data_IF_769561017483
#
_entry.id   IF_769561017483
#
_cell.length_a   1.000
_cell.length_b   1.000
_cell.length_c   1.000
_cell.angle_alpha   90.00
_cell.angle_beta   90.00
_cell.angle_gamma   90.00
#
_symmetry.space_group_name_H-M   'P 1'
#
loop_
_entity.id
_entity.type
_entity.pdbx_description
1 polymer ?
#
# COMPACT_ATOMS: atom_id res chain seq x y z
N UNK A 1 -33.76 72.98 27.75
CA UNK A 1 -34.70 73.77 27.23
C UNK A 1 -35.96 72.22 26.23
N UNK A 2 -36.49 71.97 26.63
CA UNK A 2 -37.85 71.95 25.97
C UNK A 2 -38.02 71.74 24.33
N UNK A 3 -38.98 71.42 23.68
CA UNK A 3 -40.49 70.84 24.16
C UNK A 3 -40.34 70.10 22.50
N UNK A 4 -40.69 68.56 22.74
CA UNK A 4 -42.58 68.26 23.13
C UNK A 4 -42.69 67.84 21.61
N UNK A 5 -43.10 66.56 21.88
CA UNK A 5 -44.48 65.97 21.03
C UNK A 5 -45.54 66.64 20.27
N UNK A 6 -46.47 66.07 19.43
CA UNK A 6 -47.57 65.09 19.18
C UNK A 6 -47.97 64.66 18.17
N UNK A 7 -48.13 63.33 18.42
CA UNK A 7 -49.49 62.35 17.64
C UNK A 7 -50.56 63.31 17.14
N UNK A 8 -51.44 62.26 16.30
CA UNK A 8 -52.24 61.15 15.81
C UNK A 8 -52.72 60.90 14.50
N UNK A 9 -53.24 60.40 14.19
CA UNK A 9 -54.45 59.20 14.32
C UNK A 9 -54.89 58.37 12.79
N UNK A 10 -55.32 56.85 13.45
CA UNK A 10 -56.51 56.70 12.44
C UNK A 10 -56.82 56.38 11.02
N UNK A 11 -56.79 55.37 10.51
CA UNK A 11 -58.18 54.12 10.42
C UNK A 11 -57.75 53.04 9.98
N UNK A 12 -58.24 51.94 10.16
CA UNK A 12 -59.49 50.37 10.10
C UNK A 12 -59.41 50.20 8.17
N UNK A 13 -59.56 48.87 7.94
CA UNK A 13 -60.65 48.68 7.89
C UNK A 13 -59.72 46.47 7.18
N UNK A 14 -59.34 45.71 8.09
CA UNK A 14 -61.03 44.63 7.80
C UNK A 14 -60.56 43.39 6.84
N UNK A 15 -60.27 42.40 7.24
CA UNK A 15 -60.81 41.00 6.99
C UNK A 15 -60.18 40.23 5.70
N UNK A 16 -60.04 38.68 5.87
CA UNK A 16 -60.43 37.25 6.32
C UNK A 16 -59.19 36.26 6.75
N UNK A 17 -59.45 35.93 7.79
CA UNK A 17 -59.32 34.46 8.14
C UNK A 17 -58.87 33.54 7.14
N UNK A 18 -57.95 32.80 7.85
CA UNK A 18 -58.09 31.26 8.18
C UNK A 18 -56.83 30.73 8.80
N UNK A 19 -57.11 30.44 10.03
CA UNK A 19 -56.56 29.85 11.10
C UNK A 19 -56.11 28.17 10.53
N UNK A 20 -55.24 27.67 10.87
CA UNK A 20 -55.36 26.13 11.53
C UNK A 20 -53.42 26.13 12.64
N UNK A 21 -54.10 25.59 13.95
CA UNK A 21 -52.83 25.43 14.55
C UNK A 21 -53.29 23.84 15.05
N UNK A 22 -52.19 23.54 14.58
CA UNK A 22 -51.44 22.11 15.35
C UNK A 22 -50.05 22.00 15.83
N UNK A 23 -50.30 22.43 17.66
CA UNK A 23 -49.21 22.43 18.67
C UNK A 23 -49.18 21.00 18.79
N UNK A 24 -47.56 20.32 18.86
CA UNK A 24 -46.97 19.09 19.17
C UNK A 24 -46.22 19.49 20.21
N UNK A 25 -46.00 18.74 21.10
CA UNK A 25 -45.36 19.43 22.13
C UNK A 25 -43.86 18.51 21.82
N UNK A 26 -43.20 18.63 22.67
CA UNK A 26 -41.90 18.67 22.97
C UNK A 26 -41.25 17.47 23.82
N UNK A 27 -40.90 16.14 23.55
CA UNK A 27 -40.21 15.56 24.12
C UNK A 27 -38.65 15.34 23.84
N UNK A 28 -38.41 15.79 25.10
CA UNK A 28 -36.94 15.62 25.07
C UNK A 28 -36.37 13.76 25.51
N UNK A 29 -35.47 13.56 24.39
CA UNK A 29 -35.28 12.24 24.55
C UNK A 29 -33.50 12.71 23.66
N UNK A 30 -32.73 12.14 25.06
CA UNK A 30 -31.71 12.68 24.46
C UNK A 30 -30.67 10.98 23.99
N UNK A 31 -30.85 10.47 22.74
CA UNK A 31 -30.28 9.84 22.31
C UNK A 31 -28.33 10.21 21.69
N UNK A 32 -27.39 9.78 21.92
CA UNK A 32 -25.99 9.59 21.86
C UNK A 32 -26.11 9.60 20.26
N UNK A 33 -25.77 10.41 19.38
CA UNK A 33 -25.69 10.40 18.27
C UNK A 33 -24.23 9.68 18.23
N UNK A 34 -24.11 8.47 17.56
CA UNK A 34 -22.95 8.50 17.35
C UNK A 34 -23.36 8.26 16.08
N UNK A 35 -22.11 9.11 15.21
CA UNK A 35 -22.19 9.40 13.71
C UNK A 35 -21.53 8.71 13.00
N UNK A 36 -23.03 7.65 12.75
CA UNK A 36 -22.32 6.90 11.50
C UNK A 36 -21.91 7.76 9.70
N UNK A 37 -20.91 7.69 9.68
CA UNK A 37 -20.36 7.84 8.78
C UNK A 37 -20.73 6.96 7.36
N UNK A 38 -21.92 7.34 7.19
CA UNK A 38 -22.14 6.94 5.58
C UNK A 38 -21.18 6.90 4.64
N UNK A 39 -20.30 6.05 4.34
CA UNK A 39 -19.86 6.62 3.25
C UNK A 39 -20.46 6.16 1.67
N UNK A 40 -20.95 7.19 1.32
CA UNK A 40 -21.81 7.14 -0.01
C UNK A 40 -21.22 6.69 -0.89
N UNK A 41 -21.43 5.44 -1.05
CA UNK A 41 -21.25 4.84 -2.52
C UNK A 41 -21.25 5.74 -3.69
N UNK A 42 -19.54 6.03 -4.12
CA UNK A 42 -19.35 7.36 -5.12
C UNK A 42 -20.02 6.30 -6.46
N UNK A 43 -20.67 7.43 -7.42
CA UNK A 43 -21.20 6.68 -8.37
C UNK A 43 -20.30 6.32 -9.34
N UNK A 44 -20.09 5.41 -10.00
CA UNK A 44 -18.70 4.81 -11.15
C UNK A 44 -18.49 6.16 -11.63
N UNK A 45 -18.76 7.29 -11.84
CA UNK A 45 -18.19 8.39 -12.49
C UNK A 45 -17.49 9.02 -11.46
N UNK A 46 -17.85 9.33 -10.05
CA UNK A 46 -17.27 9.65 -8.96
C UNK A 46 -16.13 9.07 -8.69
N UNK A 47 -15.65 7.87 -9.00
CA UNK A 47 -14.71 6.93 -8.78
C UNK A 47 -13.49 7.47 -9.25
N UNK A 48 -13.54 7.81 -10.71
CA UNK A 48 -12.55 7.99 -11.07
C UNK A 48 -11.71 9.52 -10.85
N UNK A 49 -12.86 10.30 -10.06
CA UNK A 49 -12.31 11.71 -9.72
C UNK A 49 -12.40 12.04 -8.19
N UNK A 50 -12.50 10.61 -7.48
CA UNK A 50 -12.76 10.42 -5.91
C UNK A 50 -11.28 10.68 -5.21
N UNK A 51 -11.19 12.02 -4.67
CA UNK A 51 -9.62 12.27 -3.69
C UNK A 51 -9.54 11.81 -2.27
N UNK A 52 -8.30 11.69 -1.44
CA UNK A 52 -8.44 10.95 -0.66
C UNK A 52 -9.51 11.65 0.56
N UNK A 53 -10.57 11.05 1.55
CA UNK A 53 -10.88 12.09 2.16
C UNK A 53 -10.10 12.80 3.14
N UNK A 54 -11.00 14.27 4.10
CA UNK A 54 -9.89 14.90 4.41
C UNK A 54 -9.75 14.03 6.31
N UNK A 55 -8.80 13.98 6.84
CA UNK A 55 -8.18 13.42 7.72
C UNK A 55 -8.42 12.57 7.90
N UNK A 56 -7.53 11.40 6.08
CA UNK A 56 -7.62 9.72 6.52
C UNK A 56 -6.36 9.82 6.20
N UNK A 57 -5.60 9.95 6.98
CA UNK A 57 -4.23 9.35 7.11
C UNK A 57 -3.27 10.32 6.62
N UNK A 58 -1.96 9.97 6.82
CA UNK A 58 -0.93 11.31 6.29
C UNK A 58 -1.23 11.64 5.44
N UNK A 59 -1.17 10.97 4.13
CA UNK A 59 -1.67 11.60 2.50
C UNK A 59 -3.11 12.48 2.65
N UNK A 60 -3.40 13.10 3.73
CA UNK A 60 -4.40 13.94 3.61
C UNK A 60 -3.92 15.06 4.39
N UNK A 61 -2.71 15.14 4.42
CA UNK A 61 -2.00 16.20 5.08
C UNK A 61 -1.80 17.81 4.40
N UNK A 62 -1.67 18.65 4.57
CA UNK A 62 -1.29 19.64 3.99
C UNK A 62 -2.70 19.68 2.94
N UNK A 63 -2.21 20.08 1.74
CA UNK A 63 -3.34 20.06 0.47
C UNK A 63 -3.99 18.83 0.32
N UNK A 64 -3.94 17.41 0.72
CA UNK A 64 -4.40 16.23 1.13
C UNK A 64 -3.57 15.98 -0.52
N UNK A 65 -4.30 14.38 -0.61
CA UNK A 65 -4.18 13.97 -1.99
C UNK A 65 -5.21 13.67 -3.19
N UNK A 66 -5.43 14.52 -3.97
CA UNK A 66 -6.52 14.63 -5.33
C UNK A 66 -5.88 13.92 -6.47
N UNK A 67 -5.09 13.54 -6.79
CA UNK A 67 -4.79 12.57 -7.57
C UNK A 67 -5.05 13.46 -8.95
N UNK A 68 -5.05 12.69 -9.97
CA UNK A 68 -5.75 13.60 -11.33
C UNK A 68 -7.27 14.43 -11.84
N UNK A 69 -7.68 14.32 -10.37
CA UNK A 69 -9.23 14.86 -9.94
C UNK A 69 -9.52 16.00 -10.82
N UNK A 70 -8.50 16.87 -11.36
CA UNK A 70 -8.61 18.25 -11.93
C UNK A 70 -8.42 17.59 -13.55
N UNK A 71 -7.95 16.73 -13.97
CA UNK A 71 -7.83 15.96 -15.09
C UNK A 71 -9.42 16.29 -16.09
N UNK A 72 -8.96 17.13 -17.63
CA UNK A 72 -9.63 17.65 -18.46
C UNK A 72 -10.07 16.73 -19.43
N UNK A 73 -10.84 16.12 -20.49
CA UNK A 73 -11.43 15.63 -21.50
C UNK A 73 -10.23 14.68 -22.20
N UNK A 74 -9.39 15.83 -22.24
CA UNK A 74 -8.30 15.09 -23.49
C UNK A 74 -6.74 14.41 -22.41
N UNK A 75 -6.89 14.41 -21.30
CA UNK A 75 -6.18 13.85 -20.33
C UNK A 75 -6.90 12.62 -19.28
N UNK A 76 -8.26 12.45 -19.81
CA UNK A 76 -8.42 11.07 -19.55
C UNK A 76 -8.66 10.05 -19.83
N UNK A 77 -7.83 9.08 -19.70
CA UNK A 77 -7.44 8.21 -20.64
C UNK A 77 -7.81 6.48 -20.29
N UNK A 78 -8.69 5.86 -21.36
CA UNK A 78 -8.94 4.46 -20.62
C UNK A 78 -8.20 3.59 -21.73
N UNK A 79 -7.36 2.59 -20.76
CA UNK A 79 -6.59 1.50 -21.37
C UNK A 79 -6.22 0.30 -21.25
N UNK A 80 -5.72 -0.41 -22.60
CA UNK A 80 -6.38 -2.12 -22.14
C UNK A 80 -5.19 -2.90 -22.46
N UNK A 81 -4.30 -1.80 -23.13
CA UNK A 81 -2.59 -2.29 -23.26
C UNK A 81 -1.14 -1.84 -22.85
N UNK A 82 0.01 -2.46 -22.88
CA UNK A 82 0.51 -1.73 -22.55
C UNK A 82 1.09 -0.63 -23.32
N UNK A 83 0.75 -0.91 -24.38
CA UNK A 83 1.41 0.44 -24.98
C UNK A 83 0.25 1.53 -24.88
N UNK A 84 -0.83 1.67 -24.61
CA UNK A 84 -1.63 2.75 -24.34
C UNK A 84 -1.14 3.19 -22.77
N UNK A 85 -0.71 2.32 -21.97
CA UNK A 85 -0.35 2.87 -20.75
C UNK A 85 0.61 3.73 -21.19
N UNK A 86 1.63 2.85 -21.24
CA UNK A 86 2.63 4.35 -21.67
C UNK A 86 2.69 5.21 -22.14
N UNK A 87 1.50 5.43 -23.14
CA UNK A 87 1.14 6.64 -24.08
C UNK A 87 0.54 7.71 -23.05
N UNK A 88 -0.58 6.98 -22.26
CA UNK A 88 -1.11 7.83 -21.16
C UNK A 88 -0.14 8.56 -20.03
N UNK A 89 0.92 7.28 -19.91
CA UNK A 89 1.59 7.66 -18.66
C UNK A 89 2.59 9.34 -19.03
N UNK A 90 2.99 9.05 -20.58
CA UNK A 90 3.77 10.28 -21.35
C UNK A 90 5.15 10.38 -20.33
N UNK A 91 5.23 11.42 -20.19
CA UNK A 91 6.51 12.05 -19.30
C UNK A 91 6.89 11.45 -18.10
N UNK A 92 8.01 11.13 -17.53
CA UNK A 92 7.67 11.36 -16.26
C UNK A 92 7.74 12.81 -15.15
N UNK A 93 8.15 13.60 -15.94
CA UNK A 93 8.26 15.22 -15.74
C UNK A 93 7.51 15.94 -16.00
N UNK A 94 6.21 15.19 -16.51
CA UNK A 94 5.07 16.02 -16.38
C UNK A 94 4.18 16.09 -15.60
N UNK A 95 3.45 17.44 -15.18
CA UNK A 95 2.85 17.38 -13.75
C UNK A 95 1.24 18.01 -14.75
N UNK A 96 0.69 17.82 -15.23
CA UNK A 96 -0.61 18.17 -16.04
C UNK A 96 -1.36 16.87 -15.49
N UNK A 97 -2.36 17.06 -14.55
CA UNK A 97 -3.49 16.62 -14.08
C UNK A 97 -3.87 15.45 -15.09
N UNK A 98 -4.00 14.13 -14.85
CA UNK A 98 -4.76 12.78 -15.87
C UNK A 98 -5.05 12.03 -14.93
N UNK A 99 -5.82 10.90 -15.18
CA UNK A 99 -6.75 9.77 -15.02
C UNK A 99 -6.84 9.00 -15.84
N UNK A 100 -6.27 7.64 -15.60
CA UNK A 100 -5.65 6.40 -16.59
C UNK A 100 -6.76 5.43 -15.73
N UNK A 101 -7.88 5.21 -16.48
CA UNK A 101 -8.95 4.11 -16.57
C UNK A 101 -8.08 2.74 -16.84
N UNK A 102 -7.43 2.07 -15.77
CA UNK A 102 -7.03 0.70 -16.49
C UNK A 102 -8.58 -0.35 -17.05
N UNK A 103 -8.38 -1.05 -17.72
CA UNK A 103 -10.02 -1.70 -18.84
C UNK A 103 -9.16 -3.36 -18.75
N UNK A 104 -9.35 -4.23 -17.75
CA UNK A 104 -8.76 -5.55 -18.00
C UNK A 104 -7.59 -5.78 -17.35
N UNK A 105 -6.61 -6.72 -17.49
CA UNK A 105 -5.53 -6.60 -16.87
C UNK A 105 -4.67 -6.83 -18.43
N UNK A 106 -3.44 -5.70 -17.90
CA UNK A 106 -2.38 -5.42 -18.98
C UNK A 106 -1.36 -6.45 -18.66
N UNK A 107 -0.53 -7.20 -19.62
CA UNK A 107 0.34 -7.72 -19.61
C UNK A 107 1.68 -7.11 -19.52
N UNK A 108 2.25 -6.63 -18.81
CA UNK A 108 3.70 -5.63 -18.79
C UNK A 108 4.54 -6.30 -19.59
N UNK A 109 5.02 -7.25 -19.93
CA UNK A 109 5.82 -8.30 -20.70
C UNK A 109 5.16 -8.52 -22.66
N UNK A 110 4.17 -8.09 -22.74
CA UNK A 110 3.62 -7.50 -23.93
C UNK A 110 4.54 -6.47 -24.76
N UNK A 111 5.24 -6.38 -25.68
CA UNK A 111 6.01 -5.73 -25.47
C UNK A 111 4.91 -4.54 -27.12
N UNK A 112 5.13 -3.02 -27.99
CA UNK A 112 4.61 -2.53 -28.26
C UNK A 112 4.06 -3.11 -29.81
N UNK A 113 4.86 -4.36 -30.30
CA UNK A 113 4.24 -5.35 -31.35
C UNK A 113 2.99 -5.98 -31.04
N UNK A 114 2.57 -6.14 -29.73
CA UNK A 114 1.50 -7.36 -29.17
C UNK A 114 2.59 -8.70 -28.95
N UNK A 115 3.58 -8.52 -29.05
CA UNK A 115 4.37 -10.46 -28.97
C UNK A 115 4.45 -9.89 -26.95
N UNK A 116 4.15 -11.13 -26.59
CA UNK A 116 4.47 -11.26 -25.31
C UNK A 116 6.10 -11.72 -25.31
N UNK A 117 7.26 -10.78 -24.47
CA UNK A 117 8.29 -11.51 -24.26
C UNK A 117 8.24 -12.32 -23.50
N UNK A 118 9.21 -13.40 -23.09
CA UNK A 118 9.59 -14.45 -21.98
C UNK A 118 11.08 -14.24 -21.80
N UNK A 119 11.33 -14.57 -20.57
CA UNK A 119 12.61 -14.28 -19.92
C UNK A 119 14.02 -14.67 -20.74
N UNK A 120 13.70 -15.34 -21.58
CA UNK A 120 14.17 -15.95 -23.03
C UNK A 120 14.75 -15.15 -24.12
N UNK A 121 13.34 -14.76 -24.07
CA UNK A 121 13.85 -13.26 -25.28
C UNK A 121 14.40 -11.83 -24.35
N UNK A 122 14.45 -11.68 -23.33
CA UNK A 122 14.96 -10.72 -22.79
C UNK A 122 16.91 -11.35 -22.84
N UNK A 123 16.81 -12.35 -22.38
CA UNK A 123 18.24 -13.15 -22.30
C UNK A 123 18.77 -13.06 -23.55
N UNK A 124 18.16 -13.07 -24.81
CA UNK A 124 18.60 -13.65 -26.25
C UNK A 124 19.91 -12.26 -26.62
N UNK A 125 20.83 -13.45 -26.94
CA UNK A 125 22.30 -12.61 -27.27
C UNK A 125 22.99 -11.40 -26.40
N UNK A 126 22.77 -11.85 -25.28
CA UNK A 126 23.28 -11.02 -24.06
C UNK A 126 24.70 -12.10 -23.58
N UNK A 127 24.73 -12.82 -23.88
CA UNK A 127 25.19 -13.96 -23.40
C UNK A 127 24.91 -14.61 -21.88
N UNK A 128 23.79 -14.37 -21.57
CA UNK A 128 23.34 -14.66 -20.27
C UNK A 128 22.85 -16.33 -20.05
N UNK A 129 22.97 -17.12 -19.84
CA UNK A 129 22.15 -18.68 -18.85
C UNK A 129 22.41 -18.53 -17.46
N UNK A 130 21.29 -19.13 -16.83
CA UNK A 130 21.17 -19.24 -15.66
C UNK A 130 22.54 -20.33 -15.40
N UNK A 131 22.59 -21.51 -16.13
CA UNK A 131 23.00 -22.76 -15.97
C UNK A 131 25.18 -21.90 -15.93
N UNK A 132 24.81 -21.39 -16.72
CA UNK A 132 26.81 -20.50 -17.04
C UNK A 132 26.95 -19.50 -15.47
N UNK A 133 25.65 -18.72 -15.11
CA UNK A 133 26.03 -17.99 -14.06
C UNK A 133 26.13 -18.67 -12.62
N UNK A 134 25.43 -19.52 -12.32
CA UNK A 134 25.61 -20.89 -11.59
C UNK A 134 26.89 -21.41 -11.25
N UNK A 135 27.72 -21.50 -12.63
CA UNK A 135 29.10 -22.37 -12.59
C UNK A 135 29.93 -21.37 -12.51
N UNK A 136 29.86 -19.75 -12.71
CA UNK A 136 30.64 -19.03 -12.71
C UNK A 136 30.79 -18.27 -10.95
N UNK A 137 29.88 -18.01 -10.56
CA UNK A 137 29.48 -17.68 -9.06
C UNK A 137 29.50 -18.94 -8.04
N UNK A 138 29.92 -20.00 -8.79
CA UNK A 138 29.51 -21.15 -7.06
C UNK A 138 30.20 -20.41 -5.81
N UNK A 139 29.30 -20.74 -4.70
CA UNK A 139 30.23 -20.14 -3.34
C UNK A 139 31.57 -21.01 -2.89
N UNK A 140 31.32 -22.18 -3.22
CA UNK A 140 32.31 -23.27 -3.49
C UNK A 140 33.60 -22.33 -3.82
N UNK A 141 33.80 -22.33 -5.11
CA UNK A 141 34.98 -21.87 -6.13
C UNK A 141 35.44 -21.00 -5.85
N UNK A 142 33.67 -19.76 -5.90
CA UNK A 142 33.69 -18.17 -6.17
C UNK A 142 34.25 -17.21 -5.13
N UNK A 143 33.43 -18.03 -3.99
CA UNK A 143 33.61 -17.40 -2.57
C UNK A 143 32.75 -16.52 -2.11
N UNK A 144 32.85 -15.65 -1.35
CA UNK A 144 31.71 -14.84 -0.51
C UNK A 144 32.37 -13.21 -1.01
N UNK A 145 31.93 -12.69 -2.17
CA UNK A 145 32.08 -11.45 -2.70
C UNK A 145 31.38 -11.71 -3.92
N UNK A 146 31.03 -10.45 -3.88
CA UNK A 146 29.91 -9.62 -4.95
C UNK A 146 30.19 -10.49 -6.38
N UNK A 147 29.13 -10.83 -7.00
CA UNK A 147 29.35 -11.33 -8.56
C UNK A 147 29.91 -10.50 -9.50
N UNK A 148 31.06 -10.39 -10.47
CA UNK A 148 31.95 -9.58 -11.22
C UNK A 148 32.37 -10.20 -12.38
N UNK A 149 31.97 -9.84 -14.21
CA UNK A 149 33.04 -10.41 -15.24
C UNK A 149 31.61 -11.15 -16.04
N UNK A 150 31.94 -11.62 -16.91
CA UNK A 150 31.00 -12.01 -18.43
C UNK A 150 29.95 -11.95 -18.10
N UNK A 151 29.68 -13.48 -16.89
CA UNK A 151 28.26 -13.31 -16.73
C UNK A 151 27.46 -12.59 -16.26
N UNK A 152 27.68 -12.18 -14.81
CA UNK A 152 26.90 -10.67 -14.45
C UNK A 152 26.96 -9.11 -15.33
N UNK A 153 27.70 -9.13 -16.05
CA UNK A 153 27.73 -7.92 -17.14
C UNK A 153 26.25 -9.04 -18.18
N UNK A 154 26.32 -10.02 -18.67
CA UNK A 154 25.38 -10.26 -19.69
C UNK A 154 23.71 -10.45 -19.05
N UNK A 155 23.97 -11.20 -17.18
CA UNK A 155 22.65 -10.35 -16.35
C UNK A 155 22.14 -9.20 -16.30
N UNK A 156 23.08 -8.27 -15.88
CA UNK A 156 22.69 -6.78 -16.28
C UNK A 156 22.10 -6.69 -17.18
N UNK A 157 22.45 -7.01 -18.54
CA UNK A 157 22.14 -6.91 -19.89
C UNK A 157 20.65 -6.89 -20.16
N UNK A 158 20.13 -8.15 -19.81
CA UNK A 158 19.06 -8.98 -19.68
C UNK A 158 17.90 -8.40 -19.11
N UNK A 159 18.65 -7.94 -17.67
CA UNK A 159 17.76 -7.21 -16.45
C UNK A 159 17.46 -5.86 -17.17
N UNK A 160 18.57 -5.36 -17.70
CA UNK A 160 17.78 -3.96 -18.27
C UNK A 160 17.14 -3.82 -19.67
N UNK A 161 16.90 -4.90 -20.60
CA UNK A 161 15.58 -5.72 -21.28
C UNK A 161 14.35 -5.73 -21.13
N UNK A 162 14.43 -6.29 -19.69
CA UNK A 162 13.11 -6.52 -19.04
C UNK A 162 12.15 -4.97 -18.41
N UNK A 163 13.75 -4.29 -17.58
CA UNK A 163 13.20 -2.77 -16.94
C UNK A 163 12.43 -2.18 -18.10
N UNK A 164 12.80 -2.12 -18.93
CA UNK A 164 12.91 -1.39 -20.49
C UNK A 164 10.62 -1.78 -20.35
N UNK A 165 10.79 -3.20 -20.35
CA UNK A 165 9.38 -3.13 -21.07
C UNK A 165 8.35 -3.34 -19.85
N UNK A 166 8.88 -3.65 -17.91
CA UNK A 166 8.36 -3.43 -17.34
C UNK A 166 7.79 -2.83 -16.32
N UNK A 167 8.76 -1.85 -16.61
CA UNK A 167 9.00 -0.37 -15.58
C UNK A 167 7.94 0.54 -16.17
N UNK A 168 7.10 1.10 -15.34
CA UNK A 168 6.08 2.11 -15.86
C UNK A 168 6.16 3.63 -14.80
N UNK A 169 6.96 4.30 -15.16
CA UNK A 169 6.71 5.62 -14.07
C UNK A 169 5.81 6.63 -14.51
N UNK A 170 5.30 6.99 -13.00
CA UNK A 170 4.07 7.67 -12.87
C UNK A 170 4.32 8.75 -12.47
N UNK A 171 3.78 10.09 -13.31
CA UNK A 171 4.00 11.08 -12.86
C UNK A 171 3.11 11.91 -11.78
N UNK A 172 3.75 13.17 -11.59
CA UNK A 172 2.52 13.86 -10.62
C UNK A 172 1.24 14.47 -10.97
N UNK A 173 0.37 14.89 -9.70
CA UNK A 173 -1.22 14.74 -10.24
C UNK A 173 -2.01 13.55 -10.98
N UNK A 174 -1.47 12.41 -10.97
CA UNK A 174 -2.29 11.24 -11.34
C UNK A 174 -2.83 10.55 -11.10
N UNK A 175 -4.44 9.36 -11.20
CA UNK A 175 -5.03 8.86 -10.92
C UNK A 175 -4.86 7.53 -11.61
N UNK A 176 -4.25 6.66 -11.53
CA UNK A 176 -4.44 5.30 -11.77
C UNK A 176 -5.42 4.17 -11.45
N UNK A 177 -6.73 3.79 -11.92
CA UNK A 177 -7.89 3.47 -11.56
C UNK A 177 -8.52 2.32 -12.39
N UNK A 178 -8.69 1.43 -11.64
CA UNK A 178 -9.15 0.02 -12.38
C UNK A 178 -10.77 0.76 -12.72
N UNK A 179 -11.06 0.05 -14.14
CA UNK A 179 -12.80 0.06 -14.62
C UNK A 179 -13.47 -0.84 -14.17
N UNK A 180 -14.82 -0.36 -12.78
CA UNK A 180 -14.95 -1.64 -12.31
C UNK A 180 -15.73 -2.65 -13.31
N UNK A 181 -16.02 -3.53 -12.75
CA UNK A 181 -16.54 -5.15 -13.56
C UNK A 181 -14.88 -6.04 -14.49
N UNK A 182 -14.37 -5.35 -14.72
CA UNK A 182 -13.22 -5.53 -15.84
C UNK A 182 -11.63 -6.40 -15.49
N UNK A 183 -11.79 -6.87 -13.97
CA UNK A 183 -10.67 -7.42 -13.57
C UNK A 183 -9.36 -6.63 -14.00
N UNK A 184 -9.07 -5.32 -13.62
CA UNK A 184 -8.20 -4.60 -14.14
C UNK A 184 -7.33 -4.50 -13.21
N UNK A 185 -5.80 -4.60 -13.72
CA UNK A 185 -4.71 -5.10 -13.19
C UNK A 185 -3.60 -4.74 -14.02
N UNK A 186 -2.41 -5.18 -13.66
CA UNK A 186 -0.98 -5.11 -14.36
C UNK A 186 -0.32 -6.60 -14.14
N UNK A 187 -0.32 -7.19 -14.83
CA UNK A 187 0.35 -9.09 -14.58
C UNK A 187 1.91 -8.58 -15.36
N UNK A 188 2.95 -8.47 -14.39
CA UNK A 188 4.15 -8.48 -14.41
C UNK A 188 4.66 -7.41 -14.38
N UNK A 189 4.12 -6.65 -14.11
CA UNK A 189 4.24 -4.37 -13.95
C UNK A 189 5.22 -4.15 -12.48
N UNK A 190 5.87 -3.40 -12.93
CA UNK A 190 6.12 -2.98 -11.68
C UNK A 190 6.17 -1.24 -11.89
N UNK A 191 5.53 -0.39 -11.31
CA UNK A 191 4.98 0.68 -10.85
C UNK A 191 5.99 1.66 -10.04
N UNK A 192 6.50 2.96 -10.77
CA UNK A 192 7.56 3.43 -10.02
C UNK A 192 7.02 4.67 -10.07
N UNK A 193 6.42 5.73 -8.41
CA UNK A 193 5.86 6.94 -8.48
C UNK A 193 7.50 7.44 -7.78
N UNK A 194 8.28 7.79 -8.73
CA UNK A 194 9.37 8.42 -7.89
C UNK A 194 9.63 10.27 -8.22
N UNK A 195 9.99 10.63 -7.05
CA UNK A 195 10.61 12.44 -6.86
C UNK A 195 9.43 12.88 -7.41
N UNK A 196 7.85 12.23 -7.58
CA UNK A 196 6.75 13.02 -7.94
C UNK A 196 5.98 13.65 -6.47
N UNK A 197 4.74 14.25 -6.61
CA UNK A 197 3.38 14.34 -5.35
C UNK A 197 2.13 13.96 -6.22
N UNK A 198 1.58 14.12 -5.36
CA UNK A 198 0.00 14.10 -5.58
C UNK A 198 -0.64 12.64 -6.68
N UNK A 199 -0.64 11.59 -6.23
CA UNK A 199 -0.44 10.07 -7.13
C UNK A 199 -1.47 9.41 -6.13
N UNK A 200 -2.67 8.57 -6.89
CA UNK A 200 -3.81 7.57 -6.72
C UNK A 200 -3.38 6.61 -7.27
N UNK A 201 -3.28 5.40 -6.37
CA UNK A 201 -3.18 3.99 -7.21
C UNK A 201 -4.65 3.50 -6.84
N UNK A 202 -5.52 2.46 -7.33
CA UNK A 202 -6.56 2.28 -6.87
C UNK A 202 -7.30 1.14 -7.62
N UNK A 203 -8.21 0.36 -6.90
CA UNK A 203 -8.78 -0.81 -7.48
C UNK A 203 -8.57 -1.67 -8.62
N UNK A 204 -6.68 -1.65 -8.22
CA UNK A 204 -5.62 -2.38 -9.38
C UNK A 204 -5.15 -3.70 -8.80
N UNK A 205 -5.53 -4.96 -9.52
CA UNK A 205 -4.46 -6.19 -9.81
C UNK A 205 -3.10 -6.13 -9.56
N UNK A 206 -1.95 -6.56 -8.79
CA UNK A 206 -0.75 -5.81 -9.12
C UNK A 206 -0.03 -7.82 -9.32
N UNK A 207 0.06 -8.38 -9.88
CA UNK A 207 0.07 -9.70 -10.19
C UNK A 207 1.37 -10.50 -10.96
N UNK A 208 2.37 -11.11 -9.97
CA UNK A 208 3.34 -11.60 -10.99
C UNK A 208 4.79 -10.83 -11.13
N UNK A 209 4.77 -9.74 -10.15
CA UNK A 209 5.99 -8.42 -10.59
C UNK A 209 7.20 -9.06 -10.51
N UNK A 210 7.48 -10.50 -11.43
CA UNK A 210 9.08 -11.47 -11.74
C UNK A 210 9.76 -10.50 -11.61
N UNK A 211 10.58 -10.54 -11.16
CA UNK A 211 12.34 -10.53 -12.05
C UNK A 211 12.70 -12.21 -12.55
N UNK A 212 12.89 -11.91 -13.84
CA UNK A 212 13.80 -13.04 -14.83
C UNK A 212 15.25 -13.10 -14.11
N UNK A 213 16.04 -12.71 -14.14
CA UNK A 213 17.33 -12.32 -13.63
C UNK A 213 17.51 -11.79 -12.36
N UNK A 214 17.34 -12.49 -11.18
CA UNK A 214 17.69 -12.19 -9.44
C UNK A 214 19.09 -12.11 -9.55
N UNK A 215 19.39 -11.06 -8.74
CA UNK A 215 21.34 -11.09 -8.22
C UNK A 215 21.21 -12.06 -7.16
N UNK A 216 22.43 -12.81 -7.35
CA UNK A 216 22.84 -13.43 -6.54
C UNK A 216 24.18 -12.69 -5.50
N UNK A 217 23.20 -12.49 -3.96
CA UNK A 217 24.23 -11.71 -3.33
C UNK A 217 24.82 -12.61 -2.08
N UNK A 218 26.05 -13.12 -2.14
CA UNK A 218 26.83 -14.04 -1.57
C UNK A 218 27.46 -13.52 -0.01
N UNK A 219 26.93 -12.28 0.18
CA UNK A 219 27.61 -11.73 1.38
C UNK A 219 25.34 -10.93 2.26
N UNK A 220 24.56 -11.43 2.31
CA UNK A 220 23.49 -11.33 2.71
C UNK A 220 23.15 -12.33 3.18
N UNK A 221 23.29 -11.87 4.91
CA UNK A 221 23.00 -12.95 5.69
C UNK A 221 24.42 -13.90 5.43
N UNK A 222 24.69 -14.71 6.52
CA UNK A 222 25.24 -15.68 6.27
C UNK A 222 25.35 -16.58 5.03
N UNK A 223 24.24 -16.51 4.55
CA UNK A 223 24.28 -18.33 3.58
C UNK A 223 24.54 -17.52 2.06
N UNK A 224 24.27 -16.23 2.09
CA UNK A 224 23.36 -15.75 0.53
C UNK A 224 22.28 -15.21 0.62
N UNK A 225 22.10 -14.61 -0.35
CA UNK A 225 20.52 -14.64 -0.77
C UNK A 225 20.65 -14.05 -2.51
N UNK A 226 19.26 -14.76 -3.23
CA UNK A 226 18.81 -14.16 -4.71
C UNK A 226 17.79 -12.86 -4.37
N UNK A 227 18.22 -11.57 -4.93
CA UNK A 227 17.27 -10.76 -4.95
C UNK A 227 17.22 -10.07 -6.40
N UNK A 228 15.39 -10.36 -6.16
CA UNK A 228 14.61 -9.51 -7.02
C UNK A 228 15.24 -7.50 -7.01
N UNK A 229 14.77 -7.00 -8.35
CA UNK A 229 15.25 -5.89 -8.71
C UNK A 229 13.45 -5.20 -8.62
N UNK A 230 12.29 -5.89 -8.49
CA UNK A 230 10.67 -5.27 -8.73
C UNK A 230 10.33 -5.36 -7.92
N UNK A 231 9.80 -4.22 -7.43
CA UNK A 231 8.94 -4.04 -6.24
C UNK A 231 7.07 -3.97 -7.31
N UNK A 232 5.78 -4.36 -6.94
CA UNK A 232 5.18 -3.99 -7.80
C UNK A 232 4.44 -2.83 -7.72
N UNK A 233 4.64 -1.94 -6.78
CA UNK A 233 4.71 -0.48 -6.63
C UNK A 233 5.79 -0.10 -5.89
N UNK A 234 6.53 0.47 -6.10
CA UNK A 234 7.65 1.80 -5.28
C UNK A 234 7.30 2.70 -5.30
N UNK A 235 7.14 3.30 -3.89
CA UNK A 235 7.03 4.18 -3.78
C UNK A 235 8.23 5.56 -3.05
N UNK A 236 9.45 6.67 -4.21
CA UNK A 236 10.78 6.56 -3.69
C UNK A 236 10.47 8.06 -3.87
N UNK A 237 11.08 8.53 -3.04
CA UNK A 237 11.10 10.56 -2.25
C UNK A 237 10.20 10.58 -3.17
N UNK A 238 8.74 10.60 -3.07
CA UNK A 238 7.79 11.16 -3.71
C UNK A 238 7.04 11.68 -2.49
N UNK A 239 5.61 12.18 -2.58
CA UNK A 239 4.71 12.70 -1.18
C UNK A 239 2.78 13.05 -1.65
N UNK A 240 2.49 12.52 -0.70
CA UNK A 240 0.89 12.46 -1.05
C UNK A 240 0.61 11.70 -2.07
N UNK A 241 0.84 10.44 -1.79
CA UNK A 241 0.44 9.16 -2.36
C UNK A 241 -0.61 8.31 -1.80
N UNK A 242 -1.56 7.39 -2.41
CA UNK A 242 -2.74 7.05 -1.72
C UNK A 242 -3.20 6.05 -1.97
N UNK A 243 -2.84 4.84 -1.83
CA UNK A 243 -2.89 3.72 -2.54
C UNK A 243 -4.27 2.66 -1.52
N UNK A 244 -4.96 2.31 -2.43
CA UNK A 244 -6.64 1.91 -1.96
C UNK A 244 -7.14 1.27 -2.83
N UNK A 245 -7.63 -0.01 -2.18
CA UNK A 245 -8.42 -1.15 -2.75
C UNK A 245 -7.82 -1.52 -3.87
N UNK A 246 -6.36 -2.14 -3.73
CA UNK A 246 -5.56 -2.96 -4.37
C UNK A 246 -5.45 -4.23 -4.11
N UNK A 247 -5.06 -5.05 -4.57
CA UNK A 247 -5.30 -6.50 -4.71
C UNK A 247 -3.33 -6.83 -5.42
N UNK A 248 -2.11 -7.32 -4.40
CA UNK A 248 -1.34 -7.63 -4.87
C UNK A 248 -0.96 -8.76 -4.41
N UNK A 249 -0.36 -10.02 -5.26
CA UNK A 249 0.30 -11.04 -5.30
C UNK A 249 1.17 -11.84 -6.13
N UNK A 250 1.93 -12.60 -5.83
CA UNK A 250 3.03 -13.18 -6.39
C UNK A 250 1.99 -14.48 -7.71
N UNK A 251 0.74 -14.23 -7.49
CA UNK A 251 0.52 -15.31 -8.42
C UNK A 251 0.72 -15.16 -9.44
N UNK A 252 0.49 -15.87 -10.90
CA UNK A 252 0.51 -17.52 -10.51
C UNK A 252 2.14 -18.06 -10.30
N UNK A 253 3.45 -17.63 -10.52
CA UNK A 253 4.55 -17.71 -9.67
C UNK A 253 4.75 -17.40 -8.89
N UNK A 254 4.85 -18.55 -7.61
CA UNK A 254 5.01 -18.49 -6.11
C UNK A 254 6.83 -18.73 -6.07
N UNK A 255 7.39 -17.99 -5.19
CA UNK A 255 8.60 -17.75 -4.83
C UNK A 255 8.80 -19.14 -4.01
N UNK A 256 8.02 -20.13 -3.15
CA UNK A 256 7.67 -20.60 -2.51
C UNK A 256 8.17 -22.22 -3.28
N UNK A 257 8.04 -22.15 -4.42
CA UNK A 257 7.58 -23.12 -5.70
C UNK A 257 8.78 -23.29 -6.72
N UNK A 258 9.98 -22.14 -6.69
CA UNK A 258 10.95 -21.96 -7.34
C UNK A 258 12.47 -23.09 -7.16
N UNK A 259 12.73 -23.36 -8.12
CA UNK A 259 13.92 -23.86 -8.02
C UNK A 259 14.95 -23.47 -6.83
N UNK A 260 15.87 -24.30 -5.99
CA UNK A 260 16.63 -24.12 -4.84
C UNK A 260 18.12 -23.36 -5.84
N UNK A 261 19.05 -22.85 -5.88
CA UNK A 261 20.16 -22.78 -5.99
C UNK A 261 21.11 -22.25 -4.83
N UNK A 262 22.53 -22.61 -4.43
CA UNK A 262 23.48 -22.80 -3.82
C UNK A 262 22.46 -22.82 -2.37
N UNK A 263 21.64 -23.32 -2.21
CA UNK A 263 20.81 -23.78 -0.95
C UNK A 263 19.94 -22.65 -0.51
N UNK A 264 19.57 -21.87 -1.53
CA UNK A 264 18.56 -20.70 -1.56
C UNK A 264 17.30 -20.44 -2.06
N UNK A 265 16.33 -20.17 -1.80
CA UNK A 265 15.27 -20.31 -3.29
C UNK A 265 15.71 -19.54 -4.03
N UNK A 266 15.23 -19.69 -5.17
CA UNK A 266 15.43 -18.76 -6.78
C UNK A 266 14.17 -17.37 -7.02
N UNK A 267 14.70 -16.31 -5.62
CA UNK A 267 13.27 -15.73 -5.05
C UNK A 267 13.49 -14.54 -6.46
N UNK A 268 12.12 -14.71 -7.32
CA UNK A 268 12.02 -13.67 -8.40
C UNK A 268 11.12 -12.60 -7.85
N UNK A 269 10.63 -12.47 -6.81
CA UNK A 269 10.10 -11.35 -6.16
C UNK A 269 10.45 -10.49 -5.30
N UNK A 270 10.24 -9.10 -5.47
CA UNK A 270 11.04 -8.30 -4.33
C UNK A 270 9.66 -7.67 -3.44
N UNK A 271 9.62 -6.47 -3.85
CA UNK A 271 8.23 -6.13 -2.08
C UNK A 271 7.39 -5.76 -3.37
N UNK A 272 6.06 -5.74 -2.42
CA UNK A 272 4.70 -5.69 -2.90
C UNK A 272 3.95 -3.89 -3.06
N UNK A 273 4.61 -3.45 -2.35
CA UNK A 273 4.36 -1.93 -2.30
C UNK A 273 5.47 -1.14 -1.12
N UNK A 274 6.50 -0.11 -1.88
CA UNK A 274 7.65 0.05 -1.11
C UNK A 274 7.81 1.57 -0.66
N UNK A 275 7.82 2.25 0.06
CA UNK A 275 8.13 3.39 0.42
C UNK A 275 9.25 3.83 0.98
N UNK A 276 10.05 4.71 0.09
CA UNK A 276 11.88 4.30 0.48
C UNK A 276 12.30 5.69 0.00
N UNK A 277 13.30 6.19 0.45
CA UNK A 277 14.55 7.57 0.06
C UNK A 277 13.72 8.97 0.43
N UNK A 278 13.09 9.28 1.66
CA UNK A 278 12.55 9.88 2.33
C UNK A 278 11.63 9.95 1.57
N UNK A 279 9.96 9.23 0.92
CA UNK A 279 8.97 9.28 1.08
C UNK A 279 8.05 9.99 2.10
N UNK A 280 7.18 10.83 1.72
CA UNK A 280 6.21 10.55 2.80
C UNK A 280 5.10 11.35 2.70
N UNK A 281 3.82 11.52 3.61
CA UNK A 281 2.48 11.54 3.45
C UNK A 281 1.93 10.81 2.70
N UNK A 282 2.18 9.36 2.94
CA UNK A 282 1.92 8.22 2.14
C UNK A 282 0.13 7.52 3.25
N UNK A 283 -0.85 7.28 2.13
CA UNK A 283 -1.67 6.27 2.79
C UNK A 283 -1.93 4.90 2.30
N UNK A 284 -2.33 4.34 2.92
CA UNK A 284 -2.21 2.73 2.43
C UNK A 284 -3.46 2.19 2.75
N UNK A 285 -4.44 1.67 1.92
CA UNK A 285 -5.66 1.13 2.82
C UNK A 285 -6.61 0.52 1.62
N UNK A 286 -7.58 0.04 2.50
CA UNK A 286 -8.13 -1.09 2.06
C UNK A 286 -7.49 -2.08 1.01
N UNK A 287 -6.39 -2.37 1.11
CA UNK A 287 -5.63 -3.34 -0.26
C UNK A 287 -5.46 -5.02 0.45
N UNK A 288 -5.65 -5.68 -0.60
CA UNK A 288 -5.28 -7.08 0.10
C UNK A 288 -3.58 -7.26 -0.16
N UNK A 289 -2.81 -7.89 0.26
CA UNK A 289 -1.50 -8.36 0.36
C UNK A 289 -1.48 -9.80 0.37
N UNK A 290 -1.25 -10.81 -0.61
CA UNK A 290 -1.64 -12.17 -0.76
C UNK A 290 -0.61 -12.80 -1.65
N UNK A 291 -0.07 -14.12 -0.67
CA UNK A 291 1.25 -14.69 -1.00
C UNK A 291 2.29 -14.28 -1.49
N UNK A 292 3.16 -13.30 -0.64
CA UNK A 292 4.18 -12.73 -0.62
C UNK A 292 5.30 -12.97 0.46
N UNK A 293 6.50 -12.55 -0.20
CA UNK A 293 7.64 -12.92 1.13
C UNK A 293 7.93 -11.44 1.68
N UNK A 294 8.58 -10.67 0.73
CA UNK A 294 9.00 -9.11 1.27
C UNK A 294 7.90 -8.15 0.98
N UNK A 295 7.12 -8.19 2.38
CA UNK A 295 5.55 -8.01 1.44
C UNK A 295 5.86 -6.02 0.84
N UNK A 296 6.44 -4.62 2.37
CA UNK A 296 6.46 -3.31 2.62
C UNK A 296 7.95 -3.75 2.95
N UNK A 297 8.47 -2.34 2.37
CA UNK A 297 9.83 -1.75 3.30
C UNK A 297 9.62 -0.46 2.93
N UNK A 298 9.30 0.05 4.24
CA UNK A 298 9.63 1.63 5.00
C UNK A 298 11.23 2.01 4.99
N UNK A 299 11.56 2.78 4.86
CA UNK A 299 13.12 3.05 4.53
C UNK A 299 14.03 2.00 3.65
N UNK A 300 15.00 2.51 2.86
CA UNK A 300 15.62 1.69 2.38
C UNK A 300 17.35 1.58 2.88
N UNK A 301 17.50 2.40 4.03
CA UNK A 301 18.77 2.49 5.05
C UNK A 301 18.02 2.93 6.57
N UNK A 302 19.23 1.98 7.27
CA UNK A 302 19.13 2.45 8.59
C UNK A 302 19.71 3.72 8.94
N UNK A 303 19.86 4.73 8.01
CA UNK A 303 21.39 6.16 7.99
C UNK A 303 20.50 7.21 7.16
N UNK A 304 18.97 6.90 7.04
CA UNK A 304 18.07 7.64 6.06
C UNK A 304 18.11 9.06 7.24
N UNK A 305 18.28 10.42 6.69
CA UNK A 305 18.36 11.60 7.49
C UNK A 305 17.08 12.08 7.02
N UNK A 306 16.79 11.83 6.36
CA UNK A 306 15.30 12.25 5.65
C UNK A 306 14.65 12.92 7.07
N UNK A 307 14.06 12.65 7.58
CA UNK A 307 13.68 12.63 9.03
C UNK A 307 11.49 12.82 8.11
N UNK A 308 11.27 11.84 6.91
CA UNK A 308 10.07 11.71 6.23
C UNK A 308 9.86 10.49 6.69
N UNK A 309 9.19 10.01 5.95
CA UNK A 309 8.32 8.62 6.09
C UNK A 309 6.99 8.29 7.00
N UNK A 310 5.91 9.64 6.71
CA UNK A 310 5.03 9.11 7.63
C UNK A 310 4.06 8.63 7.02
N UNK A 311 3.46 7.45 7.16
CA UNK A 311 3.00 6.79 6.61
C UNK A 311 2.04 6.01 7.40
N UNK A 312 0.49 6.06 7.01
CA UNK A 312 -0.78 5.46 7.42
C UNK A 312 -0.99 4.11 6.59
N UNK A 313 -1.31 2.89 7.29
CA UNK A 313 -1.37 1.84 7.06
C UNK A 313 -2.96 1.17 7.42
N UNK A 314 -4.24 1.34 6.76
CA UNK A 314 -5.15 0.79 7.75
C UNK A 314 -6.24 -0.11 6.67
N UNK A 315 -7.00 -0.18 7.22
CA UNK A 315 -7.94 -1.81 7.16
C UNK A 315 -7.82 -2.79 5.75
N UNK A 316 -6.35 -2.73 5.60
CA UNK A 316 -5.75 -3.75 4.82
C UNK A 316 -5.65 -5.22 5.18
N UNK A 317 -6.03 -6.59 4.84
CA UNK A 317 -5.86 -7.77 4.69
C UNK A 317 -4.58 -8.31 4.39
N UNK A 318 -3.91 -8.83 5.04
CA UNK A 318 -2.63 -9.37 5.24
C UNK A 318 -2.58 -11.07 5.12
N UNK A 319 -2.64 -11.69 3.97
CA UNK A 319 -2.65 -13.45 4.05
C UNK A 319 -1.80 -13.58 2.99
N UNK A 320 -1.41 -14.89 4.00
CA UNK A 320 0.11 -15.72 3.56
C UNK A 320 1.10 -15.02 2.72
N UNK A 321 1.56 -13.91 4.14
CA UNK A 321 2.15 -13.17 4.61
C UNK A 321 3.72 -13.58 4.53
N UNK A 322 4.76 -13.62 4.31
CA UNK A 322 6.07 -14.47 5.55
C UNK A 322 6.79 -13.11 6.22
N UNK A 323 6.77 -11.94 5.90
CA UNK A 323 7.48 -10.74 6.15
C UNK A 323 7.26 -9.36 6.09
N UNK A 324 7.73 -8.33 6.69
CA UNK A 324 7.70 -7.02 6.75
C UNK A 324 6.31 -6.55 6.02
N UNK A 325 5.39 -6.47 6.55
CA UNK A 325 3.17 -6.21 6.83
C UNK A 325 3.71 -4.92 7.60
N UNK A 326 4.70 -3.77 8.19
CA UNK A 326 5.78 -4.05 7.46
C UNK A 326 6.56 -3.92 8.08
N UNK A 327 8.21 -3.60 7.53
CA UNK A 327 9.12 -3.49 7.99
C UNK A 327 9.20 -1.79 7.74
N UNK A 328 9.26 -1.39 8.96
CA UNK A 328 9.91 0.04 9.61
C UNK A 328 11.68 0.47 9.75
N UNK A 329 11.63 0.87 8.95
CA UNK A 329 13.13 1.98 9.44
C UNK A 329 13.06 3.32 9.44
N UNK A 330 13.10 3.45 10.18
CA UNK A 330 13.15 5.66 10.31
C UNK A 330 11.44 5.84 10.38
N UNK A 331 10.90 6.93 10.47
CA UNK A 331 9.92 7.72 10.22
C UNK A 331 7.98 7.44 11.26
N UNK A 332 7.39 8.09 11.12
CA UNK A 332 6.23 7.87 11.83
C UNK A 332 5.19 7.19 10.86
N UNK A 333 4.83 5.78 11.42
CA UNK A 333 3.69 4.57 10.84
C UNK A 333 2.69 4.41 11.91
N UNK A 334 1.94 4.37 11.24
CA UNK A 334 0.82 4.64 12.26
C UNK A 334 -0.30 2.86 11.03
N UNK A 335 -0.74 2.12 12.04
CA UNK A 335 -0.91 0.84 11.80
C UNK A 335 -2.78 0.98 12.57
N UNK A 336 -3.55 0.56 11.80
CA UNK A 336 -4.74 0.60 12.49
C UNK A 336 -5.63 -0.19 11.61
N UNK A 337 -6.88 -0.87 12.72
CA UNK A 337 -7.65 -1.66 11.59
C UNK A 337 -7.31 -2.41 10.72
N UNK A 338 -5.87 -3.07 10.48
CA UNK A 338 -5.60 -3.89 9.49
C UNK A 338 -6.05 -5.60 10.17
N UNK A 339 -5.80 -6.09 9.14
CA UNK A 339 -6.33 -7.67 9.87
C UNK A 339 -4.99 -8.47 8.83
N UNK A 340 -4.43 -9.34 9.80
CA UNK A 340 -3.19 -10.12 9.51
C UNK A 340 -3.82 -11.69 9.88
N UNK A 341 -4.03 -12.22 8.70
CA UNK A 341 -4.34 -13.66 8.78
C UNK A 341 -2.76 -14.21 8.33
N UNK A 342 -2.13 -14.89 9.21
CA UNK A 342 -1.14 -15.62 9.61
C UNK A 342 -0.72 -17.31 9.61
N UNK A 343 -1.80 -17.54 8.49
CA UNK A 343 -1.92 -19.20 8.64
C UNK A 343 -1.05 -19.12 7.04
N UNK A 344 -0.23 -20.44 7.28
CA UNK A 344 0.79 -20.85 5.96
C UNK A 344 -0.43 -20.84 4.55
N UNK A 345 0.18 -20.26 3.62
CA UNK A 345 -0.47 -20.31 2.15
C UNK A 345 0.48 -20.11 1.08
N UNK A 346 -0.09 -21.33 0.19
CA UNK A 346 0.98 -21.46 -0.55
C UNK A 346 2.50 -21.75 -0.60
N UNK A 347 2.62 -22.37 0.75
CA UNK A 347 3.89 -22.25 1.33
C UNK A 347 5.16 -21.28 2.19
N UNK A 348 4.30 -20.11 1.95
CA UNK A 348 4.18 -18.62 2.75
C UNK A 348 4.44 -18.81 4.09
N UNK A 349 5.18 -19.10 5.06
CA UNK A 349 4.98 -19.56 6.55
C UNK A 349 5.40 -18.00 6.80
N UNK A 350 4.49 -17.62 7.92
CA UNK A 350 5.22 -16.39 8.03
C UNK A 350 6.23 -16.42 9.43
N UNK A 351 6.86 -15.29 9.10
CA UNK A 351 8.34 -15.25 10.08
C UNK A 351 7.65 -14.18 11.13
N UNK A 352 7.21 -13.00 10.85
CA UNK A 352 6.76 -11.95 11.63
C UNK A 352 6.30 -11.21 10.83
N UNK A 353 5.07 -10.13 11.49
CA UNK A 353 4.17 -9.26 10.61
C UNK A 353 4.92 -7.50 10.68
N UNK A 354 4.95 -7.03 12.16
CA UNK A 354 5.81 -5.71 12.08
C UNK A 354 6.70 -5.97 12.57
N UNK A 355 8.19 -5.16 11.74
CA UNK A 355 9.28 -4.76 12.49
C UNK A 355 9.77 -3.69 12.21
N UNK A 356 9.81 -2.97 13.72
CA UNK A 356 10.44 -1.54 14.03
C UNK A 356 12.05 -1.61 14.51
N UNK A 357 12.46 -1.26 13.03
CA UNK A 357 14.14 -0.93 13.73
C UNK A 357 14.65 0.70 13.17
N UNK A 358 16.53 0.83 13.42
CA UNK A 358 16.46 2.02 13.18
C UNK A 358 15.82 3.15 13.48
N UNK A 359 15.28 3.42 14.66
CA UNK A 359 14.60 4.73 15.48
C UNK A 359 13.17 4.88 14.83
N UNK A 360 12.43 3.75 14.35
CA UNK A 360 11.35 3.70 13.59
C UNK A 360 10.46 4.06 14.69
N UNK A 361 9.26 4.57 14.32
CA UNK A 361 8.39 5.30 15.65
C UNK A 361 6.53 4.44 15.08
N UNK A 362 6.54 3.34 15.37
CA UNK A 362 5.18 2.71 14.96
C UNK A 362 4.08 2.86 15.97
N UNK A 363 3.15 3.30 16.00
CA UNK A 363 1.81 3.61 16.46
C UNK A 363 1.01 2.40 15.60
N UNK A 364 0.52 1.12 16.34
CA UNK A 364 -0.40 0.03 16.37
C UNK A 364 -1.50 0.08 17.15
N UNK A 365 -2.57 0.00 16.58
CA UNK A 365 -3.72 -0.20 17.64
C UNK A 365 -4.77 -0.29 16.46
N UNK A 366 -5.60 -1.21 17.23
CA UNK A 366 -6.89 -1.76 16.89
C UNK A 366 -6.85 -3.02 15.57
N UNK A 367 -5.97 -3.20 15.75
CA UNK A 367 -5.29 -4.33 14.33
C UNK A 367 -5.87 -5.44 15.02
N UNK A 368 -6.05 -7.15 14.22
CA UNK A 368 -6.95 -7.88 14.47
C UNK A 368 -5.77 -9.23 13.46
N UNK A 369 -4.98 -9.79 14.72
CA UNK A 369 -4.09 -10.94 13.96
C UNK A 369 -5.10 -12.43 14.53
N UNK A 370 -5.24 -13.40 13.18
CA UNK A 370 -5.54 -14.47 13.28
C UNK A 370 -4.63 -15.90 13.38
N UNK A 371 -3.42 -16.44 13.87
CA UNK A 371 -2.71 -17.11 14.37
C UNK A 371 -2.96 -18.31 14.15
N UNK A 372 -2.11 -19.41 13.82
CA UNK A 372 -2.52 -20.83 14.17
C UNK A 372 -2.40 -21.03 15.79
N UNK A 373 -2.83 -22.10 16.11
CA UNK A 373 -2.85 -22.29 17.43
C UNK A 373 -2.15 -22.79 18.46
N UNK A 374 -0.96 -22.97 17.54
CA UNK A 374 0.61 -23.11 18.29
C UNK A 374 1.64 -22.08 17.87
N UNK A 375 1.33 -21.06 17.34
CA UNK A 375 1.88 -19.77 16.80
C UNK A 375 1.99 -19.19 18.37
N UNK A 376 3.36 -18.06 18.42
CA UNK A 376 3.20 -17.33 19.77
C UNK A 376 3.02 -15.78 18.82
N UNK A 377 1.95 -14.82 20.00
CA UNK A 377 2.16 -13.48 20.01
C UNK A 377 3.84 -12.76 19.57
N UNK A 378 4.39 -13.00 20.57
CA UNK A 378 6.10 -12.74 20.47
C UNK A 378 6.75 -12.44 18.92
N UNK A 379 6.04 -13.90 18.19
CA UNK A 379 6.64 -13.45 17.07
C UNK A 379 5.90 -12.77 15.89
N UNK A 380 4.95 -12.03 16.26
CA UNK A 380 4.55 -11.16 15.31
C UNK A 380 5.15 -9.75 15.18
N UNK A 381 6.06 -9.79 16.41
CA UNK A 381 6.79 -8.09 16.04
C UNK A 381 8.26 -8.67 15.57
N UNK A 382 9.44 -7.90 15.49
CA UNK A 382 10.31 -7.94 15.30
C UNK A 382 11.18 -6.40 15.29
N UNK A 383 12.61 -6.89 15.86
CA UNK A 383 13.16 -4.80 15.92
C UNK A 383 14.43 -5.64 15.95
N UNK A 384 15.48 -4.57 16.18
CA UNK A 384 16.95 -4.44 16.33
C UNK A 384 17.47 -3.50 17.68
N UNK A 385 16.34 -3.36 18.85
CA UNK A 385 16.25 -2.90 19.77
C UNK A 385 16.04 -1.51 20.04
N UNK A 386 16.15 -0.73 18.99
CA UNK A 386 16.04 0.29 18.27
C UNK A 386 15.02 1.45 18.30
N UNK A 387 14.23 0.47 17.96
CA UNK A 387 12.80 0.76 16.91
C UNK A 387 11.64 0.99 18.25
N UNK A 388 10.43 1.87 18.09
CA UNK A 388 9.29 2.10 18.64
C UNK A 388 7.90 1.67 18.69
N UNK A 389 7.33 0.39 19.11
CA UNK A 389 6.22 0.02 19.27
C UNK A 389 5.11 0.63 20.28
N UNK A 390 4.03 1.39 19.58
CA UNK A 390 3.14 1.87 20.55
C UNK A 390 1.72 1.38 20.29
N UNK A 391 1.26 1.55 21.10
CA UNK A 391 -0.59 1.30 20.29
C UNK A 391 -1.62 0.30 21.48
N UNK A 392 -2.91 0.59 21.46
CA UNK A 392 -3.72 -0.57 22.24
C UNK A 392 -4.94 -1.20 21.04
N UNK A 393 -5.73 -2.03 21.84
CA UNK A 393 -6.28 -2.52 21.55
C UNK A 393 -6.40 -3.28 20.47
N UNK A 394 -5.00 -3.97 20.50
CA UNK A 394 -5.03 -5.08 18.95
C UNK A 394 -5.48 -6.83 19.58
N UNK A 395 -6.00 -7.02 19.16
CA UNK A 395 -6.36 -8.56 19.01
C UNK A 395 -5.88 -9.80 18.61
N UNK A 396 -5.40 -10.92 19.01
CA UNK A 396 -4.85 -11.83 18.59
C UNK A 396 -6.05 -13.35 18.83
N UNK A 397 -6.39 -13.52 18.05
CA UNK A 397 -7.24 -14.91 17.85
C UNK A 397 -8.32 -14.27 19.40
N UNK A 398 -9.59 -13.31 19.02
CA UNK A 398 -10.21 -12.83 19.78
C UNK A 398 -9.85 -12.57 21.15
N UNK A 399 -8.21 -12.20 21.91
CA UNK A 399 -8.19 -11.91 22.69
C UNK A 399 -7.21 -10.81 22.81
N UNK A 400 -7.66 -9.73 23.61
CA UNK A 400 -6.48 -8.56 23.17
C UNK A 400 -5.64 -8.57 24.15
N UNK A 401 -4.57 -8.24 23.29
CA UNK A 401 -3.24 -8.64 23.17
C UNK A 401 -1.91 -7.22 23.62
N UNK A 402 -1.35 -7.67 23.95
CA UNK A 402 -0.30 -6.46 24.25
C UNK A 402 0.96 -7.17 23.48
N UNK A 403 1.10 -6.72 22.16
CA UNK A 403 2.27 -7.37 21.65
C UNK A 403 3.28 -7.02 21.84
N UNK A 404 3.77 -5.68 22.24
CA UNK A 404 5.52 -5.40 22.91
C UNK A 404 5.27 -5.84 23.98
N UNK A 405 4.67 -6.32 24.63
CA UNK A 405 5.34 -6.98 25.81
C UNK A 405 5.16 -8.05 25.86
N UNK A 406 4.24 -9.05 24.98
CA UNK A 406 4.43 -10.16 24.09
C UNK A 406 6.14 -10.54 24.08
N UNK A 407 6.48 -9.15 23.19
CA UNK A 407 7.98 -9.85 22.03
C UNK A 407 8.79 -9.40 23.11
N UNK A 408 8.80 -7.93 24.01
CA UNK A 408 10.06 -8.28 24.85
C UNK A 408 10.29 -9.20 26.14
N UNK A 409 9.18 -9.91 26.39
CA UNK A 409 9.42 -10.89 27.63
C UNK A 409 10.28 -11.72 26.45
N UNK A 410 9.86 -12.34 25.46
CA UNK A 410 10.37 -13.20 24.76
C UNK A 410 11.71 -12.71 23.96
N UNK A 411 12.56 -11.57 23.82
CA UNK A 411 13.30 -10.98 23.39
C UNK A 411 14.52 -9.72 24.06
N UNK A 412 14.87 -10.35 25.46
CA UNK A 412 15.80 -9.13 26.03
C UNK A 412 16.50 -8.49 25.97
N UNK A 413 17.39 -9.14 24.98
CA UNK A 413 18.37 -8.08 24.28
C UNK A 413 18.11 -7.22 23.10
N UNK A 414 17.03 -7.70 22.65
CA UNK A 414 16.47 -6.37 21.60
C UNK A 414 14.77 -6.34 21.83
N UNK A 415 14.84 -5.43 23.18
CA UNK A 415 13.62 -5.28 23.37
C UNK A 415 13.15 -3.66 22.60
N UNK A 416 11.93 -3.58 22.30
CA UNK A 416 11.12 -2.78 21.35
C UNK A 416 11.34 -1.75 22.75
N UNK A 417 11.19 -0.37 22.39
CA UNK A 417 10.59 0.88 23.04
C UNK A 417 9.25 0.88 23.18
N UNK A 418 8.35 1.21 23.74
CA UNK A 418 6.78 1.12 24.00
C UNK A 418 6.16 2.40 23.99
N UNK A 419 7.41 3.80 23.56
CA UNK A 419 6.83 4.95 23.65
C UNK A 419 7.46 5.71 22.32
N UNK A 420 6.16 6.54 21.63
CA UNK A 420 6.75 7.28 20.53
C UNK A 420 6.57 8.63 20.89
N UNK A 421 7.07 9.82 19.95
CA UNK A 421 7.08 11.44 20.44
C UNK A 421 6.26 11.72 19.53
N UNK A 422 4.99 11.01 18.91
CA UNK A 422 4.27 11.71 18.14
C UNK A 422 2.82 10.94 18.69
N UNK A 423 2.04 11.69 17.85
CA UNK A 423 0.65 11.46 18.09
C UNK A 423 -0.37 11.39 16.91
N UNK A 424 -1.04 10.17 16.63
CA UNK A 424 -1.54 10.16 15.38
C UNK A 424 -3.04 11.42 15.18
N UNK A 425 -3.12 12.21 14.42
CA UNK A 425 -4.31 13.08 14.31
C UNK A 425 -5.09 12.93 13.21
N UNK A 426 -4.82 12.19 12.54
CA UNK A 426 -5.26 12.33 11.05
C UNK A 426 -6.12 10.47 11.13
N UNK A 427 -6.81 10.39 11.55
CA UNK A 427 -7.26 8.86 11.81
C UNK A 427 -9.08 8.59 11.44
N UNK A 428 -9.40 9.63 10.47
CA UNK A 428 -10.67 9.06 10.18
C UNK A 428 -10.84 8.15 9.84
N UNK A 429 -12.16 7.15 10.12
CA UNK A 429 -11.98 5.59 9.85
C UNK A 429 -11.65 4.79 11.00
N UNK A 430 -10.89 5.28 11.86
CA UNK A 430 -10.42 4.65 12.93
C UNK A 430 -11.60 3.98 13.82
N UNK A 431 -12.13 2.53 13.35
CA UNK A 431 -12.96 2.02 14.11
C UNK A 431 -12.21 1.97 15.57
N UNK A 432 -13.58 2.12 16.36
CA UNK A 432 -12.92 1.46 17.85
C UNK A 432 -13.31 0.52 18.59
N UNK A 433 -14.51 -0.51 17.74
CA UNK A 433 -14.39 -1.90 17.63
C UNK A 433 -13.73 -2.86 16.27
N UNK A 434 -13.19 -3.46 16.83
CA UNK A 434 -12.88 -4.32 15.95
C UNK A 434 -13.47 -5.92 15.43
N UNK A 435 -14.23 -6.44 16.21
CA UNK A 435 -14.94 -7.90 16.41
C UNK A 435 -15.21 -7.87 15.12
N UNK A 436 -15.87 -7.76 13.86
CA UNK A 436 -16.50 -8.01 12.81
C UNK A 436 -15.18 -7.11 11.51
N UNK A 437 -14.37 -7.16 11.94
CA UNK A 437 -13.47 -6.58 11.00
C UNK A 437 -12.69 -7.02 9.92
N UNK A 438 -12.75 -8.74 10.38
CA UNK A 438 -12.34 -9.49 9.40
C UNK A 438 -13.42 -9.80 8.42
N UNK A 439 -14.94 -10.26 8.58
CA UNK A 439 -15.87 -10.26 7.79
C UNK A 439 -15.81 -9.11 6.75
N UNK A 440 -15.76 -7.96 7.85
CA UNK A 440 -15.76 -6.66 7.13
C UNK A 440 -14.83 -6.83 5.71
N UNK A 441 -13.43 -6.88 5.70
CA UNK A 441 -12.53 -6.93 5.24
C UNK A 441 -12.18 -7.79 4.01
N UNK A 442 -12.61 -8.83 4.55
CA UNK A 442 -12.72 -10.13 3.70
C UNK A 442 -14.60 -10.24 2.61
N UNK A 443 -15.00 -9.35 2.85
CA UNK A 443 -16.56 -9.52 2.45
C UNK A 443 -16.42 -8.83 1.01
N UNK A 444 -17.79 -8.35 0.55
CA UNK A 444 -17.55 -8.16 -1.40
C UNK A 444 -18.39 -6.87 -1.02
N UNK A 445 -18.68 -5.88 0.00
CA UNK A 445 -18.68 -4.35 -0.13
C UNK A 445 -17.57 -3.69 -0.39
N UNK A 446 -17.67 -2.48 -0.71
CA UNK A 446 -17.06 -1.36 -0.70
C UNK A 446 -15.74 -0.65 0.71
N UNK A 447 -16.70 -1.58 1.63
CA UNK A 447 -15.52 -1.53 3.31
C UNK A 447 -14.97 -2.83 3.24
N UNK A 448 -14.77 -3.76 2.10
CA UNK A 448 -13.56 -5.05 2.05
C UNK A 448 -12.59 -4.54 1.36
N UNK A 449 -11.24 -5.08 1.73
CA UNK A 449 -10.19 -5.16 1.48
C UNK A 449 -10.02 -5.83 -0.52
N UNK A 450 -9.24 -4.50 -1.23
CA UNK A 450 -9.05 -5.50 -2.35
C UNK A 450 -9.25 -5.24 -3.78
N UNK A 451 -8.53 -5.47 -4.71
CA UNK A 451 -9.62 -4.59 -6.07
C UNK A 451 -10.85 -5.66 -6.55
N UNK A 452 -11.62 -4.77 -7.33
CA UNK A 452 -12.90 -5.32 -8.37
C UNK A 452 -13.89 -4.66 -7.19
N UNK A 453 -13.54 -4.26 -6.04
CA UNK A 453 -14.94 -3.70 -5.00
C UNK A 453 -15.78 -2.83 -5.35
N UNK A 454 -14.78 -1.66 -5.49
CA UNK A 454 -15.45 -0.22 -5.93
C UNK A 454 -16.45 -0.46 -7.24
N UNK A 455 -17.28 0.52 -7.41
CA UNK A 455 -18.17 0.41 -8.81
C UNK A 455 -18.77 1.92 -9.02
#
# INVERSE_FOLDING_TARGET
MASASPRPSHRRSLRKRRTFVVSAAAVAAAVGAGVLVMNASASPADLYHQVLPAKDGWAASGSGTTGGAKADAAHTFTVSTRAELVKALGSATDTTPRIIKIKGTIDANTGDSGKKATCADYASGTGYSLSAYLKAFDPSTYGKKAPKGAQETAREAAETRQKKNIVFKVPANTTLVGVPGTKAGILGGSLTVQNVKNVIIRNLTFADTQDCFPAWDPTDGSSGEWNSNYDAVTVRGATNVWADHNTFTDAPTFDKTEATHYGRKYQVHDGALDITNGSDLVTVERNQFLNHDKTMLIGSSDTDSSGRLRVTIHHNLWKGIVQRAPLARIGQIHLYNNVYDTTTVNGYAPKYSIDSRAKAQVVAERNVWRIPADAKAAKLLSGDGTGSVAGTGNIVNGKATDLVAAYNTANSSKKLKTTVNWTPALTAGLQSTVTDLLTDLTGTGTSAAGAGLLS
#
